data_IF_838656704410
#
_entry.id   IF_838656704410
#
_cell.length_a   1.000
_cell.length_b   1.000
_cell.length_c   1.000
_cell.angle_alpha   90.00
_cell.angle_beta   90.00
_cell.angle_gamma   90.00
#
_symmetry.space_group_name_H-M   'P 1'
#
loop_
_entity.id
_entity.type
_entity.pdbx_description
1 polymer ?
#
# COMPACT_ATOMS: atom_id res chain seq x y z
N UNK A 1 85.64 -70.58 -20.70
CA UNK A 1 85.10 -69.49 -20.04
C UNK A 1 85.72 -68.15 -19.41
N UNK A 2 85.70 -67.43 -20.45
CA UNK A 2 86.29 -66.61 -19.59
C UNK A 2 84.85 -64.84 -19.30
N UNK A 3 84.93 -64.79 -17.96
CA UNK A 3 83.94 -63.66 -17.29
C UNK A 3 84.72 -61.93 -18.03
N UNK A 4 83.88 -61.65 -18.83
CA UNK A 4 84.08 -59.94 -18.65
C UNK A 4 83.81 -59.14 -17.39
N UNK A 5 84.36 -58.93 -16.78
CA UNK A 5 84.22 -57.75 -15.68
C UNK A 5 84.92 -56.63 -16.55
N UNK A 6 84.25 -55.30 -16.70
CA UNK A 6 84.78 -54.32 -16.99
C UNK A 6 84.02 -53.38 -16.12
N UNK A 7 85.65 -52.53 -15.67
CA UNK A 7 85.31 -51.41 -14.84
C UNK A 7 85.08 -50.26 -15.36
N UNK A 8 83.83 -49.84 -15.22
CA UNK A 8 83.13 -48.76 -15.41
C UNK A 8 83.74 -47.45 -14.84
N UNK A 9 84.59 -46.39 -15.52
CA UNK A 9 85.07 -45.82 -15.30
C UNK A 9 84.41 -44.50 -14.23
N UNK A 10 84.71 -44.06 -13.14
CA UNK A 10 83.60 -43.63 -11.82
C UNK A 10 83.75 -42.20 -11.99
N UNK A 11 84.53 -41.87 -13.06
CA UNK A 11 85.07 -39.44 -13.42
C UNK A 11 84.34 -39.19 -14.29
N UNK A 12 83.41 -39.95 -15.26
CA UNK A 12 82.59 -39.34 -16.28
C UNK A 12 81.07 -39.50 -15.28
N UNK A 13 80.60 -40.06 -14.32
CA UNK A 13 79.58 -40.33 -13.91
C UNK A 13 79.46 -39.05 -12.45
N UNK A 14 80.25 -38.64 -12.02
CA UNK A 14 79.95 -37.48 -11.27
C UNK A 14 80.20 -35.93 -11.82
N UNK A 15 80.03 -35.47 -13.39
CA UNK A 15 79.74 -34.48 -13.66
C UNK A 15 78.58 -34.33 -14.22
N UNK A 16 78.26 -36.19 -14.92
CA UNK A 16 76.40 -35.86 -15.56
C UNK A 16 75.48 -35.86 -14.09
N UNK A 17 75.63 -36.50 -12.96
CA UNK A 17 74.72 -36.17 -11.81
C UNK A 17 75.14 -35.03 -11.48
N UNK A 18 75.61 -34.00 -11.57
CA UNK A 18 75.68 -32.49 -11.20
C UNK A 18 74.97 -32.17 -12.36
N UNK A 19 74.97 -32.11 -13.19
CA UNK A 19 74.07 -31.49 -14.51
C UNK A 19 72.34 -31.97 -14.20
N UNK A 20 72.36 -33.01 -13.93
CA UNK A 20 70.78 -33.89 -13.36
C UNK A 20 70.36 -33.68 -12.59
N UNK A 21 71.04 -32.85 -11.65
CA UNK A 21 70.82 -32.17 -9.82
C UNK A 21 70.20 -30.48 -10.32
N UNK A 22 70.82 -30.16 -11.29
CA UNK A 22 71.13 -28.95 -11.85
C UNK A 22 69.56 -28.99 -12.24
N UNK A 23 69.40 -29.58 -13.68
CA UNK A 23 68.13 -30.02 -14.27
C UNK A 23 66.95 -30.08 -13.40
N UNK A 24 67.35 -30.49 -12.86
CA UNK A 24 66.21 -31.24 -11.83
C UNK A 24 65.50 -29.89 -11.06
N UNK A 25 66.53 -29.01 -10.08
CA UNK A 25 66.54 -28.32 -9.64
C UNK A 25 65.36 -27.35 -10.39
N UNK A 26 66.43 -26.97 -11.88
CA UNK A 26 65.49 -25.87 -12.24
C UNK A 26 64.19 -26.42 -12.57
N UNK A 27 63.72 -27.69 -13.05
CA UNK A 27 62.41 -27.70 -13.14
C UNK A 27 61.28 -27.91 -11.68
N UNK A 28 62.11 -28.08 -10.84
CA UNK A 28 61.29 -28.15 -9.31
C UNK A 28 61.17 -26.44 -9.71
N UNK A 29 61.89 -25.27 -9.39
CA UNK A 29 61.78 -24.29 -9.32
C UNK A 29 60.41 -23.72 -10.34
N UNK A 30 60.41 -23.90 -11.57
CA UNK A 30 59.68 -23.84 -12.80
C UNK A 30 58.46 -23.92 -11.90
N UNK A 31 58.00 -25.21 -11.68
CA UNK A 31 57.00 -26.03 -11.24
C UNK A 31 56.42 -24.92 -10.20
N UNK A 32 57.63 -24.80 -8.96
CA UNK A 32 57.17 -23.69 -8.05
C UNK A 32 55.90 -22.49 -8.36
N UNK A 33 57.36 -21.73 -9.11
CA UNK A 33 56.91 -20.38 -9.69
C UNK A 33 55.39 -20.56 -10.40
N UNK A 34 55.27 -21.76 -11.13
CA UNK A 34 53.28 -22.03 -11.92
C UNK A 34 52.18 -21.90 -10.92
N UNK A 35 53.04 -22.78 -10.38
CA UNK A 35 52.05 -23.20 -9.31
C UNK A 35 51.60 -22.05 -8.64
N UNK A 36 52.40 -21.14 -7.86
CA UNK A 36 52.32 -19.94 -6.95
C UNK A 36 51.64 -18.97 -7.86
N UNK A 37 51.98 -18.80 -9.00
CA UNK A 37 51.26 -17.88 -9.99
C UNK A 37 49.71 -18.38 -10.34
N UNK A 38 49.36 -19.44 -10.40
CA UNK A 38 48.06 -19.95 -10.31
C UNK A 38 46.88 -19.88 -8.98
N UNK A 39 47.93 -20.27 -8.34
CA UNK A 39 47.57 -20.04 -6.71
C UNK A 39 46.67 -18.13 -6.45
N UNK A 40 47.92 -17.42 -6.86
CA UNK A 40 47.88 -15.83 -6.87
C UNK A 40 46.31 -15.73 -7.93
N UNK A 41 45.96 -16.47 -9.06
CA UNK A 41 44.93 -16.05 -9.81
C UNK A 41 43.99 -16.82 -9.03
N UNK A 42 43.60 -17.93 -8.75
CA UNK A 42 42.31 -18.58 -8.08
C UNK A 42 42.03 -17.39 -6.85
N UNK A 43 42.93 -17.26 -6.08
CA UNK A 43 42.58 -16.53 -4.38
C UNK A 43 42.19 -14.93 -5.38
N UNK A 44 42.95 -14.58 -6.68
CA UNK A 44 42.14 -13.31 -6.85
C UNK A 44 40.42 -13.56 -7.69
N UNK A 45 40.27 -14.47 -8.37
CA UNK A 45 39.31 -14.64 -8.63
C UNK A 45 38.41 -15.58 -6.92
N UNK A 46 38.41 -15.76 -6.39
CA UNK A 46 37.62 -16.09 -5.23
C UNK A 46 37.44 -14.83 -4.19
N UNK A 47 38.41 -13.95 -4.43
CA UNK A 47 38.47 -12.46 -4.04
C UNK A 47 37.01 -11.21 -4.58
N UNK A 48 37.87 -11.39 -5.82
CA UNK A 48 36.83 -10.77 -7.02
C UNK A 48 35.51 -11.07 -6.39
N UNK A 49 35.12 -12.68 -6.86
CA UNK A 49 33.77 -13.44 -6.33
C UNK A 49 33.05 -12.75 -5.49
N UNK A 50 33.83 -13.07 -4.20
CA UNK A 50 33.76 -12.46 -2.97
C UNK A 50 33.10 -11.41 -2.72
N UNK A 51 34.19 -10.34 -3.22
CA UNK A 51 33.87 -8.76 -3.23
C UNK A 51 33.06 -8.22 -4.03
N UNK A 52 32.58 -8.95 -5.05
CA UNK A 52 31.79 -8.97 -6.48
C UNK A 52 30.50 -8.77 -5.56
N UNK A 53 30.28 -9.99 -4.90
CA UNK A 53 28.91 -10.20 -4.32
C UNK A 53 28.84 -9.67 -2.49
N UNK A 54 29.62 -8.64 -2.47
CA UNK A 54 29.94 -7.67 -1.05
C UNK A 54 29.19 -6.59 -1.94
N UNK A 55 29.51 -5.86 -3.25
CA UNK A 55 29.38 -4.85 -4.11
C UNK A 55 27.84 -4.78 -4.47
N UNK A 56 27.59 -6.45 -4.55
CA UNK A 56 26.02 -6.41 -5.15
C UNK A 56 25.06 -6.41 -3.88
N UNK A 57 25.40 -6.77 -2.52
CA UNK A 57 24.60 -6.99 -1.67
C UNK A 57 24.67 -5.25 -0.93
N UNK A 58 25.37 -4.27 -1.47
CA UNK A 58 25.88 -2.82 -0.79
C UNK A 58 24.83 -2.41 -2.21
N UNK A 59 24.60 -2.55 -3.48
CA UNK A 59 23.43 -2.01 -4.34
C UNK A 59 22.38 -2.29 -4.30
N UNK A 60 22.21 -3.45 -3.74
CA UNK A 60 20.39 -3.99 -3.18
C UNK A 60 20.20 -3.10 -1.93
N UNK A 61 20.98 -2.90 -0.87
CA UNK A 61 20.55 -2.39 0.32
C UNK A 61 20.37 -0.49 0.30
N UNK A 62 21.25 -0.39 -0.98
CA UNK A 62 20.94 0.86 -1.51
C UNK A 62 19.57 1.30 -2.26
N UNK A 63 19.21 0.25 -3.02
CA UNK A 63 18.32 0.74 -3.61
C UNK A 63 16.49 0.20 -2.67
N UNK A 64 17.05 -0.97 -1.72
CA UNK A 64 15.89 -0.80 -0.09
C UNK A 64 15.56 0.45 0.04
N UNK A 65 17.40 1.24 0.69
CA UNK A 65 17.11 2.67 1.76
C UNK A 65 16.36 3.88 0.51
N UNK A 66 16.50 3.11 -0.88
CA UNK A 66 15.81 4.24 -1.96
C UNK A 66 14.04 4.32 -1.64
N UNK A 67 13.44 3.05 -1.85
CA UNK A 67 12.19 2.68 -1.46
C UNK A 67 11.69 3.11 -0.21
N UNK A 68 12.99 2.86 0.94
CA UNK A 68 12.16 3.01 1.97
C UNK A 68 12.46 5.09 2.41
N UNK A 69 12.93 5.70 1.73
CA UNK A 69 13.31 7.30 1.27
C UNK A 69 11.79 7.68 1.03
N UNK A 70 11.79 7.04 -0.27
CA UNK A 70 9.82 6.98 -1.18
C UNK A 70 9.06 7.01 0.27
N UNK A 71 9.45 5.84 0.07
CA UNK A 71 7.72 5.77 1.39
C UNK A 71 7.67 6.36 2.76
N UNK A 72 8.98 7.03 3.42
CA UNK A 72 8.99 7.75 4.61
C UNK A 72 8.62 9.23 4.34
N UNK A 73 8.98 10.16 3.20
CA UNK A 73 8.36 11.16 2.46
C UNK A 73 7.96 11.12 0.68
N UNK A 74 6.95 10.52 0.94
CA UNK A 74 6.45 9.83 -0.54
C UNK A 74 6.33 11.81 -1.54
N UNK A 75 5.50 12.82 -0.67
CA UNK A 75 5.26 14.15 -1.69
C UNK A 75 6.43 14.83 -1.49
N UNK A 76 7.93 14.68 -0.87
CA UNK A 76 9.09 15.75 -0.62
C UNK A 76 9.62 14.97 -1.65
N UNK A 77 9.60 13.52 -1.42
CA UNK A 77 10.71 12.97 -2.54
C UNK A 77 10.03 12.55 -4.11
N UNK A 78 9.12 11.57 -4.43
CA UNK A 78 8.52 11.48 -5.81
C UNK A 78 8.60 12.65 -6.39
N UNK A 79 8.51 12.54 -7.92
CA UNK A 79 9.06 13.16 -8.94
C UNK A 79 9.89 14.43 -8.76
N UNK A 80 10.84 14.06 -8.16
CA UNK A 80 12.10 15.24 -7.99
C UNK A 80 13.15 14.53 -8.38
N UNK A 81 14.09 15.40 -9.18
CA UNK A 81 15.55 15.04 -9.86
C UNK A 81 16.54 14.42 -8.70
N UNK A 82 17.23 13.46 -9.21
CA UNK A 82 18.53 13.07 -8.08
C UNK A 82 18.95 14.43 -7.39
N UNK A 83 19.30 15.40 -7.85
CA UNK A 83 19.92 16.50 -7.05
C UNK A 83 19.31 17.34 -5.94
N UNK A 84 17.65 16.92 -5.91
CA UNK A 84 17.11 17.43 -4.87
C UNK A 84 16.66 16.06 -4.20
N UNK A 85 16.65 14.96 -4.22
CA UNK A 85 17.17 14.09 -3.63
C UNK A 85 18.06 13.93 -2.30
N UNK A 86 17.33 13.46 -1.47
CA UNK A 86 18.51 12.75 -0.11
C UNK A 86 19.37 11.82 -0.46
N UNK A 87 20.04 11.48 -1.47
CA UNK A 87 20.27 10.03 -1.76
C UNK A 87 21.72 10.06 -1.90
N UNK A 88 22.41 9.35 -1.51
CA UNK A 88 24.06 9.42 -1.64
C UNK A 88 24.38 9.25 -3.19
N UNK A 89 25.23 9.90 -3.44
CA UNK A 89 25.59 9.96 -5.01
C UNK A 89 27.28 9.82 -5.37
N UNK A 90 27.61 9.85 -6.18
CA UNK A 90 29.38 9.13 -6.91
C UNK A 90 30.26 10.61 -5.83
N UNK A 91 29.90 11.12 -5.49
CA UNK A 91 30.63 12.28 -4.62
C UNK A 91 30.42 12.11 -3.47
N UNK A 92 29.54 11.49 -2.93
CA UNK A 92 29.16 11.51 -1.31
C UNK A 92 29.05 10.14 -1.45
N UNK A 93 29.21 9.07 -1.43
CA UNK A 93 28.89 7.59 -1.27
C UNK A 93 28.75 7.88 0.33
N UNK A 94 27.10 6.74 0.30
CA UNK A 94 27.28 5.89 1.94
C UNK A 94 27.92 5.24 1.98
N UNK A 95 28.68 4.58 3.11
CA UNK A 95 29.61 3.85 3.64
C UNK A 95 28.56 2.78 4.42
N UNK A 96 29.00 1.50 3.84
CA UNK A 96 27.97 0.30 5.03
C UNK A 96 29.37 -0.22 5.99
N UNK A 97 28.69 -1.49 6.92
CA UNK A 97 29.72 -2.18 7.49
C UNK A 97 30.61 -3.16 6.94
N UNK A 98 31.75 -3.49 6.96
CA UNK A 98 32.43 -3.90 6.09
C UNK A 98 33.13 -3.30 5.04
N UNK A 99 33.22 -2.28 4.91
CA UNK A 99 33.99 -1.76 3.85
C UNK A 99 33.39 -1.64 2.71
N UNK A 100 32.02 -1.78 2.17
CA UNK A 100 31.24 -1.66 1.25
C UNK A 100 30.77 -0.11 1.60
N UNK A 101 30.73 0.26 -0.04
CA UNK A 101 29.40 1.39 0.12
C UNK A 101 28.83 1.84 -1.24
N UNK A 102 27.19 2.34 -1.56
CA UNK A 102 26.51 2.79 -2.60
C UNK A 102 26.44 3.69 -2.13
N UNK A 103 25.77 4.10 -3.55
CA UNK A 103 25.79 5.36 -4.07
C UNK A 103 23.81 5.19 -5.32
N UNK A 104 23.36 6.17 -5.46
CA UNK A 104 21.99 6.28 -6.70
C UNK A 104 23.03 7.27 -7.52
N UNK A 105 23.00 6.48 -8.96
CA UNK A 105 23.80 7.17 -9.77
C UNK A 105 22.56 7.64 -11.05
N UNK A 106 21.20 7.47 -11.62
CA UNK A 106 20.19 8.10 -11.92
C UNK A 106 19.00 7.52 -11.43
N UNK A 107 18.36 8.39 -11.30
CA UNK A 107 16.15 8.47 -11.27
C UNK A 107 15.85 8.81 -12.50
N UNK A 108 14.66 8.11 -13.00
CA UNK A 108 14.72 8.65 -14.21
C UNK A 108 13.14 8.09 -13.91
N UNK A 109 12.03 9.30 -14.02
CA UNK A 109 10.62 8.83 -14.07
C UNK A 109 10.04 8.77 -15.74
N UNK A 110 9.10 7.61 -15.04
CA UNK A 110 8.36 7.06 -16.61
C UNK A 110 6.76 7.01 -16.64
N UNK A 111 6.25 6.56 -17.40
CA UNK A 111 4.77 6.33 -17.36
C UNK A 111 3.63 7.39 -16.38
N UNK A 112 4.17 8.99 -17.45
CA UNK A 112 3.79 10.26 -16.72
C UNK A 112 4.59 10.81 -14.97
N UNK A 113 5.13 9.39 -14.61
CA UNK A 113 5.16 9.70 -13.09
C UNK A 113 4.77 8.60 -11.94
N UNK A 114 4.54 7.51 -13.04
CA UNK A 114 3.81 6.91 -11.89
C UNK A 114 4.63 5.73 -11.58
N UNK A 115 6.15 5.94 -12.38
CA UNK A 115 7.13 4.53 -12.10
C UNK A 115 7.97 5.59 -12.21
N UNK A 116 9.64 4.69 -11.75
CA UNK A 116 10.81 5.19 -12.13
C UNK A 116 11.78 3.78 -12.40
N UNK A 117 12.97 4.25 -12.98
CA UNK A 117 13.81 3.97 -13.10
C UNK A 117 15.13 4.35 -12.33
N UNK A 118 15.25 3.40 -11.64
CA UNK A 118 16.36 3.76 -10.37
C UNK A 118 18.09 2.97 -11.14
N UNK A 119 19.37 3.67 -11.00
CA UNK A 119 20.81 2.77 -11.37
C UNK A 119 20.70 2.95 -9.80
N UNK A 120 21.36 1.74 -9.10
CA UNK A 120 22.35 2.12 -7.95
C UNK A 120 23.83 1.43 -8.33
N UNK A 121 24.75 1.87 -7.46
CA UNK A 121 25.82 0.95 -7.99
C UNK A 121 26.27 1.12 -6.43
N UNK A 122 26.77 -0.21 -6.08
CA UNK A 122 27.47 -0.75 -5.00
C UNK A 122 28.94 -1.08 -5.03
N UNK A 123 29.64 -1.01 -3.80
CA UNK A 123 31.25 -1.18 -4.11
C UNK A 123 31.59 -1.40 -2.84
N UNK A 124 33.01 -2.55 -3.45
CA UNK A 124 33.12 -3.58 -2.22
C UNK A 124 35.14 -3.38 -2.44
N UNK A 125 35.87 -2.58 -1.97
CA UNK A 125 37.41 -2.25 -2.62
C UNK A 125 37.43 -2.00 -3.90
N UNK A 126 38.08 -3.22 -4.71
CA UNK A 126 37.99 -2.62 -6.46
C UNK A 126 36.91 -3.37 -7.32
N UNK A 127 35.90 -4.23 -6.51
CA UNK A 127 34.81 -4.68 -7.22
C UNK A 127 33.41 -3.31 -7.09
N UNK A 128 32.82 -3.34 -8.23
CA UNK A 128 31.52 -2.92 -8.23
C UNK A 128 30.23 -3.83 -8.50
N UNK A 129 29.38 -3.52 -8.79
CA UNK A 129 28.33 -3.80 -8.95
C UNK A 129 27.00 -2.85 -9.24
N UNK A 130 26.51 -3.28 -9.93
CA UNK A 130 25.25 -1.45 -10.99
C UNK A 130 23.71 -2.91 -10.97
N UNK A 131 23.11 -2.27 -10.26
CA UNK A 131 21.42 -2.47 -10.40
C UNK A 131 20.75 -1.27 -10.73
N UNK A 132 19.83 -1.83 -11.99
CA UNK A 132 18.86 -1.04 -12.53
C UNK A 132 17.40 -1.74 -11.90
N UNK A 133 16.75 -1.15 -11.22
CA UNK A 133 15.30 -1.08 -10.59
C UNK A 133 14.41 -0.27 -11.31
N UNK A 134 13.10 -1.06 -11.64
CA UNK A 134 11.56 -0.54 -11.96
C UNK A 134 10.91 -0.33 -10.51
N UNK A 135 10.85 1.17 -10.11
CA UNK A 135 10.03 1.11 -9.29
C UNK A 135 8.33 1.82 -9.77
N UNK A 136 7.78 1.55 -8.60
CA UNK A 136 6.11 2.06 -8.92
C UNK A 136 5.08 2.40 -7.62
N UNK A 137 4.43 3.28 -7.76
CA UNK A 137 3.70 3.71 -7.16
C UNK A 137 2.05 3.12 -7.12
N UNK A 138 1.67 2.32 -5.72
CA UNK A 138 0.67 1.58 -5.72
C UNK A 138 0.11 2.07 -4.64
N UNK A 139 -1.10 1.84 -4.55
CA UNK A 139 -1.84 1.81 -3.27
C UNK A 139 -1.25 0.53 -2.43
N UNK A 140 -1.40 1.07 -1.27
CA UNK A 140 -0.48 0.47 -0.17
C UNK A 140 -1.27 -1.17 0.13
N UNK A 141 -0.49 -1.88 -0.11
CA UNK A 141 -0.96 -3.61 -0.60
C UNK A 141 -1.72 -3.99 0.64
N UNK A 142 -1.67 -2.99 1.88
CA UNK A 142 -2.42 -3.57 3.42
C UNK A 142 -4.34 -3.49 2.65
N UNK A 143 -4.33 -2.90 2.33
CA UNK A 143 -5.65 -2.49 1.33
C UNK A 143 -6.37 -3.59 0.57
N UNK A 144 -5.38 -4.27 0.13
CA UNK A 144 -5.35 -5.84 -1.30
C UNK A 144 -5.38 -6.93 0.14
N UNK A 145 -4.68 -6.88 0.55
CA UNK A 145 -4.45 -8.44 1.19
C UNK A 145 -5.36 -8.53 2.23
N UNK A 146 -5.84 -7.50 3.11
CA UNK A 146 -7.16 -7.35 4.32
C UNK A 146 -8.50 -7.12 4.12
N UNK A 147 -9.35 -7.64 4.49
CA UNK A 147 -10.73 -7.05 4.48
C UNK A 147 -10.62 -6.48 6.14
N UNK A 148 -10.12 -6.73 7.14
CA UNK A 148 -10.27 -6.33 8.36
C UNK A 148 -9.36 -6.14 8.70
N UNK A 149 -8.74 -5.00 8.88
CA UNK A 149 -6.42 -4.36 9.77
C UNK A 149 -6.60 -3.54 10.87
N UNK A 150 -5.94 -3.81 11.47
CA UNK A 150 -5.95 -2.93 12.89
C UNK A 150 -4.80 -3.29 13.59
N UNK A 151 -4.56 -1.74 14.21
CA UNK A 151 -3.21 -2.06 15.28
C UNK A 151 -3.32 -1.91 16.49
N UNK A 152 -5.27 -2.00 17.17
CA UNK A 152 -6.00 -2.73 17.68
C UNK A 152 -6.32 -3.78 18.00
N UNK A 153 -7.10 -4.11 18.98
CA UNK A 153 -8.19 -5.16 19.07
C UNK A 153 -8.82 -5.63 18.10
N UNK A 154 -8.84 -6.81 17.36
CA UNK A 154 -10.04 -7.19 16.30
C UNK A 154 -10.66 -7.75 16.77
N UNK A 155 -12.59 -7.15 17.53
CA UNK A 155 -13.42 -8.20 18.25
C UNK A 155 -14.56 -8.21 17.16
N UNK A 156 -15.03 -9.76 17.55
CA UNK A 156 -15.86 -10.19 16.24
C UNK A 156 -16.97 -10.77 17.32
N UNK A 157 -18.63 -10.61 17.79
CA UNK A 157 -19.39 -11.24 18.77
C UNK A 157 -20.33 -11.65 17.89
N UNK A 158 -20.30 -13.07 18.08
CA UNK A 158 -21.76 -13.79 17.27
C UNK A 158 -21.23 -14.20 15.83
N UNK A 159 -22.09 -15.13 15.47
CA UNK A 159 -21.47 -16.10 14.44
C UNK A 159 -20.84 -15.18 13.09
N UNK A 160 -20.35 -15.51 12.39
CA UNK A 160 -19.26 -14.79 11.36
C UNK A 160 -18.95 -15.67 10.18
N UNK A 161 -18.88 -14.95 9.37
CA UNK A 161 -18.20 -15.44 8.03
C UNK A 161 -17.24 -14.36 6.89
N UNK A 162 -16.17 -15.03 7.35
CA UNK A 162 -14.93 -14.15 6.92
C UNK A 162 -14.53 -14.83 5.24
N UNK A 163 -14.66 -14.14 4.44
CA UNK A 163 -14.07 -14.18 2.95
C UNK A 163 -13.08 -13.71 2.75
N UNK A 164 -12.58 -13.26 3.53
CA UNK A 164 -11.48 -11.92 3.02
C UNK A 164 -10.19 -12.01 4.60
N UNK A 165 -9.27 -11.99 4.22
CA UNK A 165 -7.72 -12.30 5.37
C UNK A 165 -8.54 -11.02 6.49
N UNK A 166 -8.20 -11.30 7.59
CA UNK A 166 -8.08 -10.12 8.68
C UNK A 166 -7.04 -10.43 9.60
N UNK A 167 -6.88 -9.22 10.48
CA UNK A 167 -5.62 -9.09 11.02
C UNK A 167 -5.81 -7.95 12.42
N UNK A 168 -5.81 -8.27 13.31
CA UNK A 168 -5.05 -7.10 14.60
C UNK A 168 -3.65 -7.87 15.16
N UNK A 169 -3.28 -6.37 15.94
CA UNK A 169 -2.01 -6.37 16.01
C UNK A 169 -2.02 -6.71 17.81
N UNK A 170 -3.21 -6.38 18.26
CA UNK A 170 -3.52 -5.97 19.71
C UNK A 170 -4.48 -7.49 19.67
N UNK A 171 -4.37 -7.77 18.97
CA UNK A 171 -4.63 -9.65 19.23
C UNK A 171 -6.33 -10.00 18.57
N UNK A 172 -6.77 -11.18 18.86
CA UNK A 172 -8.25 -11.41 18.21
C UNK A 172 -9.33 -11.56 19.46
N UNK A 173 -10.56 -11.64 19.47
CA UNK A 173 -11.50 -11.33 20.07
C UNK A 173 -12.80 -12.17 19.69
N UNK A 174 -13.00 -13.26 19.16
CA UNK A 174 -14.54 -13.96 18.25
C UNK A 174 -14.96 -14.76 19.30
N UNK A 175 -16.62 -14.10 19.19
CA UNK A 175 -16.89 -15.49 20.14
C UNK A 175 -18.39 -16.17 18.73
N UNK A 176 -18.40 -16.79 19.69
CA UNK A 176 -19.44 -17.51 18.40
C UNK A 176 -19.20 -18.64 17.58
N UNK A 177 -19.82 -18.87 16.33
CA UNK A 177 -19.62 -19.72 15.54
C UNK A 177 -18.78 -18.88 14.38
N UNK A 178 -17.33 -19.62 13.91
CA UNK A 178 -16.74 -19.08 12.56
C UNK A 178 -16.54 -19.76 11.17
N UNK A 179 -16.72 -18.99 10.14
CA UNK A 179 -16.93 -19.70 8.86
C UNK A 179 -15.76 -19.03 7.90
N UNK A 180 -14.42 -19.72 7.90
CA UNK A 180 -13.63 -18.77 6.87
C UNK A 180 -13.54 -19.47 5.45
N UNK A 181 -13.94 -18.91 4.47
CA UNK A 181 -13.65 -19.22 3.14
C UNK A 181 -12.72 -18.25 1.96
N UNK A 182 -12.43 -19.37 1.00
CA UNK A 182 -11.45 -18.47 -0.03
C UNK A 182 -10.17 -18.52 0.73
N UNK A 183 -9.82 -19.32 1.05
CA UNK A 183 -8.44 -19.70 2.01
C UNK A 183 -8.28 -18.19 2.90
N UNK A 184 -9.01 -17.34 3.12
CA UNK A 184 -8.85 -16.52 4.21
C UNK A 184 -8.24 -17.12 5.91
N UNK A 185 -7.68 -16.20 6.59
CA UNK A 185 -7.22 -16.60 7.74
C UNK A 185 -7.59 -15.25 8.40
N UNK A 186 -7.97 -15.51 10.00
CA UNK A 186 -7.92 -14.35 10.77
C UNK A 186 -6.76 -14.38 12.11
N UNK A 187 -5.83 -13.33 11.90
CA UNK A 187 -4.26 -13.52 12.69
C UNK A 187 -4.03 -12.91 13.38
N UNK A 188 -2.95 -12.78 14.15
CA UNK A 188 -2.60 -11.52 14.94
C UNK A 188 -1.46 -11.06 15.79
N UNK A 189 -0.53 -10.15 15.93
CA UNK A 189 0.69 -10.23 16.93
C UNK A 189 0.58 -10.00 18.15
N UNK A 190 -0.67 -10.31 19.15
CA UNK A 190 -0.27 -10.27 20.18
C UNK A 190 0.54 -11.47 20.76
N UNK A 191 0.10 -12.48 20.18
CA UNK A 191 1.04 -13.70 20.56
C UNK A 191 1.65 -14.62 19.70
N UNK A 192 3.24 -14.91 20.03
CA UNK A 192 4.37 -15.13 19.02
C UNK A 192 4.36 -16.66 19.36
N UNK A 193 3.68 -17.34 20.44
CA UNK A 193 3.55 -18.78 20.56
C UNK A 193 2.41 -19.48 19.69
N UNK A 194 1.30 -18.82 19.33
CA UNK A 194 0.53 -18.83 18.44
C UNK A 194 1.13 -19.76 17.34
N UNK A 195 2.16 -19.85 16.41
CA UNK A 195 2.77 -20.64 15.33
C UNK A 195 2.45 -19.60 14.19
N UNK A 196 2.72 -19.95 13.38
CA UNK A 196 1.85 -19.03 11.74
C UNK A 196 0.67 -19.06 11.11
N UNK A 197 -0.02 -18.79 10.78
CA UNK A 197 -1.51 -18.83 10.13
C UNK A 197 -1.73 -19.36 8.82
N UNK A 198 -2.59 -20.95 8.86
CA UNK A 198 -2.39 -21.46 7.73
C UNK A 198 -4.30 -22.06 7.59
N UNK A 199 -4.35 -21.60 6.39
CA UNK A 199 -5.84 -21.65 5.73
C UNK A 199 -6.34 -22.76 5.63
N UNK A 200 -5.63 -23.84 5.52
CA UNK A 200 -6.34 -25.25 5.62
C UNK A 200 -6.71 -25.89 7.29
N UNK A 201 -5.12 -25.86 7.71
CA UNK A 201 -5.11 -26.53 9.80
C UNK A 201 -5.24 -25.44 10.78
N UNK A 202 -5.06 -24.28 10.09
CA UNK A 202 -5.22 -23.20 11.30
C UNK A 202 -5.90 -21.59 10.40
N UNK A 203 -7.08 -21.47 10.23
CA UNK A 203 -7.55 -20.46 10.23
C UNK A 203 -7.82 -19.34 10.38
N UNK A 204 -8.07 -19.67 12.19
CA UNK A 204 -8.11 -18.33 13.51
C UNK A 204 -7.14 -18.42 14.32
N UNK A 205 -6.85 -17.63 14.30
CA UNK A 205 -5.33 -17.31 14.69
C UNK A 205 -3.99 -17.27 14.65
N UNK A 206 -3.00 -17.47 14.79
CA UNK A 206 -1.72 -17.26 14.30
C UNK A 206 -1.03 -16.04 14.60
N UNK A 207 0.19 -16.21 14.46
CA UNK A 207 1.29 -14.82 14.49
C UNK A 207 1.75 -14.44 13.58
N UNK A 208 1.60 -13.15 12.80
CA UNK A 208 2.52 -12.58 11.86
C UNK A 208 2.62 -11.10 13.06
N UNK A 209 4.14 -10.71 12.74
CA UNK A 209 4.37 -9.79 12.96
C UNK A 209 4.08 -8.47 12.79
N UNK A 210 3.86 -7.36 13.38
CA UNK A 210 2.38 -6.08 13.39
C UNK A 210 2.84 -5.87 12.25
N UNK A 211 1.44 -5.57 11.39
CA UNK A 211 1.76 -5.32 10.16
C UNK A 211 1.19 -3.33 10.40
N UNK A 212 2.17 -2.64 9.95
CA UNK A 212 2.03 -1.48 9.72
C UNK A 212 0.21 -0.88 8.92
N UNK A 213 -0.45 -0.32 9.83
CA UNK A 213 -1.75 0.81 9.43
C UNK A 213 -1.20 1.56 8.66
N UNK A 214 -1.94 1.87 7.35
CA UNK A 214 -1.76 3.20 6.93
C UNK A 214 -2.12 4.75 7.44
N UNK A 215 -1.63 5.63 7.84
CA UNK A 215 -2.17 6.99 8.31
C UNK A 215 -2.50 7.74 7.47
N UNK A 216 -3.99 8.09 7.76
CA UNK A 216 -4.51 9.09 6.86
C UNK A 216 -3.96 10.36 6.40
N UNK A 217 -3.92 10.85 5.31
CA UNK A 217 -2.86 12.03 4.99
C UNK A 217 -3.90 13.42 5.37
N UNK A 218 -4.44 13.58 6.17
CA UNK A 218 -5.31 14.50 6.45
C UNK A 218 -4.67 15.96 6.27
N UNK A 219 -3.67 16.53 6.77
CA UNK A 219 -3.19 18.00 6.12
C UNK A 219 -2.85 17.95 4.89
N UNK A 220 -2.63 17.23 4.20
CA UNK A 220 -2.97 16.91 2.57
C UNK A 220 -4.32 17.04 2.11
N UNK A 221 -4.43 16.48 2.23
CA UNK A 221 -6.45 16.13 2.41
C UNK A 221 -7.29 17.40 2.52
N UNK A 222 -7.25 17.91 3.20
CA UNK A 222 -7.44 19.28 3.70
C UNK A 222 -7.13 20.83 3.13
N UNK A 223 -5.67 20.83 2.63
CA UNK A 223 -5.38 21.53 1.85
C UNK A 223 -5.90 21.42 0.56
N UNK A 224 -5.84 20.33 -0.15
CA UNK A 224 -6.65 20.38 -1.27
C UNK A 224 -7.87 20.23 -1.21
N UNK A 225 -8.95 19.86 -0.41
CA UNK A 225 -9.98 20.00 -0.23
C UNK A 225 -10.75 21.66 0.01
N UNK A 226 -9.37 22.85 0.33
CA UNK A 226 -9.72 24.49 0.24
C UNK A 226 -9.31 25.00 -1.37
N UNK A 227 -9.13 24.07 -1.90
CA UNK A 227 -8.84 24.41 -3.32
C UNK A 227 -9.90 24.59 -4.30
N UNK A 228 -10.79 24.09 -3.72
CA UNK A 228 -12.32 24.02 -4.08
C UNK A 228 -13.50 24.90 -3.64
N UNK A 229 -14.52 23.91 -3.56
CA UNK A 229 -15.42 24.97 -2.66
C UNK A 229 -15.65 24.56 -1.20
N UNK A 230 -15.63 26.02 -0.37
CA UNK A 230 -15.73 26.06 0.92
C UNK A 230 -17.09 26.47 1.42
N UNK A 231 -17.79 25.63 2.13
CA UNK A 231 -18.70 25.44 2.59
C UNK A 231 -19.55 25.53 4.37
N UNK A 232 -20.19 26.00 5.19
CA UNK A 232 -20.39 25.87 6.17
C UNK A 232 -21.12 24.95 6.98
N UNK A 233 -21.05 24.35 8.12
CA UNK A 233 -22.00 23.37 8.46
C UNK A 233 -23.65 23.71 8.90
N UNK A 234 -23.49 24.95 9.18
CA UNK A 234 -24.67 25.69 9.27
C UNK A 234 -25.92 26.32 8.49
N UNK A 235 -24.93 25.85 7.17
CA UNK A 235 -25.77 26.48 6.60
C UNK A 235 -27.78 25.79 6.31
N UNK A 236 -28.29 26.54 6.15
CA UNK A 236 -29.40 25.61 6.02
C UNK A 236 -29.49 25.44 4.20
N UNK A 237 -29.04 25.85 3.24
CA UNK A 237 -29.09 25.19 2.15
C UNK A 237 -27.51 24.45 1.81
N UNK A 238 -26.80 23.95 2.91
CA UNK A 238 -26.00 22.90 3.00
C UNK A 238 -25.79 22.19 1.86
N UNK A 239 -27.32 21.02 2.05
CA UNK A 239 -27.22 19.79 1.11
C UNK A 239 -27.49 20.32 -0.06
N UNK A 240 -28.12 21.14 -0.76
CA UNK A 240 -28.36 22.09 -2.01
C UNK A 240 -27.10 22.29 -2.84
N UNK A 241 -25.94 23.31 -2.09
CA UNK A 241 -24.41 23.67 -2.22
C UNK A 241 -23.73 22.35 -2.63
N UNK A 242 -23.72 21.04 -1.55
CA UNK A 242 -23.11 20.00 -2.13
C UNK A 242 -23.54 19.59 -3.25
N UNK A 243 -25.02 19.29 -3.47
CA UNK A 243 -25.50 18.83 -5.10
C UNK A 243 -25.45 19.61 -6.07
N UNK A 244 -25.38 21.10 -6.03
CA UNK A 244 -25.33 21.24 -7.21
C UNK A 244 -23.31 21.57 -7.63
N UNK A 245 -22.56 21.62 -6.64
CA UNK A 245 -21.37 21.50 -6.65
C UNK A 245 -20.89 20.69 -7.74
N UNK A 246 -20.01 20.63 -8.91
CA UNK A 246 -19.08 19.65 -9.69
C UNK A 246 -18.50 18.59 -9.33
N UNK A 247 -18.54 17.91 -9.83
CA UNK A 247 -18.04 16.35 -9.18
C UNK A 247 -16.69 16.73 -9.03
N UNK A 248 -15.75 17.15 -10.39
CA UNK A 248 -14.24 17.41 -9.98
C UNK A 248 -14.10 18.87 -9.06
N UNK A 249 -15.03 19.45 -8.48
CA UNK A 249 -14.28 20.38 -7.60
C UNK A 249 -14.46 19.82 -6.23
N UNK A 250 -13.48 19.57 -5.29
CA UNK A 250 -13.41 19.53 -4.13
C UNK A 250 -14.44 20.37 -2.77
N UNK A 251 -15.04 19.78 -2.12
CA UNK A 251 -16.19 20.41 -1.09
C UNK A 251 -14.90 20.16 0.11
N UNK A 252 -14.81 21.51 0.69
CA UNK A 252 -14.72 21.63 1.86
C UNK A 252 -15.61 22.05 2.84
N UNK A 253 -15.92 21.50 4.22
CA UNK A 253 -17.10 21.86 4.95
C UNK A 253 -16.26 22.35 6.39
N UNK A 254 -17.08 23.53 6.72
CA UNK A 254 -16.39 24.10 8.15
C UNK A 254 -17.47 23.87 9.06
N UNK A 255 -16.84 22.80 10.21
CA UNK A 255 -17.79 22.94 11.33
C UNK A 255 -18.19 21.29 11.39
N UNK A 256 -19.12 20.84 12.50
CA UNK A 256 -19.96 19.80 12.75
C UNK A 256 -21.00 19.59 11.97
N UNK A 257 -21.23 18.70 11.17
CA UNK A 257 -22.51 18.37 10.40
C UNK A 257 -23.26 17.41 11.22
N UNK A 258 -23.60 17.48 12.40
CA UNK A 258 -24.33 16.61 13.17
C UNK A 258 -25.61 17.02 13.48
N UNK A 259 -26.19 18.44 13.08
CA UNK A 259 -27.35 19.13 13.57
C UNK A 259 -27.62 19.82 12.78
N UNK A 260 -27.25 19.37 11.67
CA UNK A 260 -28.30 19.95 10.09
C UNK A 260 -28.96 18.73 9.75
N UNK A 261 -30.62 19.48 9.87
CA UNK A 261 -31.68 18.74 9.23
C UNK A 261 -31.74 19.10 7.72
N UNK A 262 -31.64 18.19 7.16
CA UNK A 262 -31.71 18.49 5.50
C UNK A 262 -33.54 19.20 5.32
N UNK A 263 -33.21 20.58 4.86
CA UNK A 263 -34.79 21.25 4.15
C UNK A 263 -34.85 20.46 2.68
N UNK A 264 -36.02 19.64 2.69
CA UNK A 264 -36.54 19.12 1.28
C UNK A 264 -36.45 19.88 0.54
N UNK A 265 -35.22 20.11 -0.25
CA UNK A 265 -35.69 20.88 -1.71
C UNK A 265 -36.40 19.94 -2.49
N UNK A 266 -37.41 19.60 -2.62
CA UNK A 266 -38.16 19.12 -3.91
C UNK A 266 -38.36 19.47 -4.90
N UNK A 267 -36.90 18.65 -5.46
CA UNK A 267 -35.95 18.86 -6.79
C UNK A 267 -36.97 17.85 -7.81
N UNK A 268 -38.24 19.04 -8.03
CA UNK A 268 -38.87 18.43 -9.63
C UNK A 268 -37.51 18.67 -10.56
N UNK A 269 -37.34 17.22 -10.89
CA UNK A 269 -36.60 17.15 -12.07
C UNK A 269 -37.15 17.24 -13.56
N UNK A 270 -37.16 18.20 -14.39
CA UNK A 270 -37.64 18.31 -15.99
C UNK A 270 -38.95 19.32 -15.78
N UNK A 271 -39.08 20.83 -15.10
CA UNK A 271 -40.44 21.50 -15.03
C UNK A 271 -39.89 22.55 -16.16
N UNK A 272 -40.53 21.73 -17.27
CA UNK A 272 -40.47 23.01 -18.38
C UNK A 272 -41.47 24.10 -18.05
N UNK A 273 -40.95 25.38 -17.48
CA UNK A 273 -41.54 26.48 -17.36
C UNK A 273 -42.14 27.07 -18.38
N UNK A 274 -43.61 27.08 -18.92
CA UNK A 274 -44.51 27.64 -19.59
C UNK A 274 -45.16 28.90 -18.71
N UNK A 275 -44.63 29.85 -19.14
CA UNK A 275 -45.25 31.29 -18.11
C UNK A 275 -46.59 31.63 -18.51
N UNK A 276 -46.70 32.49 -17.44
CA UNK A 276 -47.97 33.61 -16.79
C UNK A 276 -49.68 32.52 -17.17
N UNK A 277 -49.99 32.51 -16.09
CA UNK A 277 -51.51 31.95 -15.64
C UNK A 277 -51.79 31.35 -14.14
N UNK A 278 -50.84 30.28 -13.88
CA UNK A 278 -51.47 29.29 -13.27
C UNK A 278 -51.31 29.05 -11.62
N UNK A 279 -52.69 29.47 -11.37
CA UNK A 279 -52.63 29.53 -9.75
C UNK A 279 -52.40 27.77 -9.67
N UNK A 280 -52.02 27.91 -7.91
CA UNK A 280 -51.46 26.41 -7.48
C UNK A 280 -52.71 25.87 -7.00
N UNK A 281 -52.90 24.51 -7.40
CA UNK A 281 -53.91 23.74 -6.80
C UNK A 281 -53.03 22.11 -6.85
N UNK A 282 -53.66 21.72 -6.09
CA UNK A 282 -52.49 20.66 -5.85
C UNK A 282 -53.52 19.32 -6.44
N UNK A 283 -52.86 18.12 -7.21
CA UNK A 283 -53.07 16.96 -7.75
C UNK A 283 -53.90 16.99 -9.48
N UNK A 284 -52.97 15.85 -9.91
CA UNK A 284 -53.36 15.15 -10.98
C UNK A 284 -53.15 15.98 -12.94
N UNK A 285 -51.65 15.24 -13.18
CA UNK A 285 -51.43 15.76 -14.51
C UNK A 285 -50.21 15.09 -14.73
N UNK A 286 -50.52 13.51 -14.96
CA UNK A 286 -49.60 12.27 -15.04
C UNK A 286 -49.16 12.62 -16.90
N UNK A 287 -47.90 12.80 -16.68
CA UNK A 287 -47.57 12.44 -18.16
C UNK A 287 -45.72 12.06 -17.86
N UNK A 288 -45.35 10.95 -17.43
CA UNK A 288 -43.69 10.65 -17.88
C UNK A 288 -42.87 10.95 -17.47
N UNK A 289 -43.34 11.82 -16.38
CA UNK A 289 -42.06 12.45 -15.47
C UNK A 289 -42.13 11.20 -14.28
N UNK A 290 -40.95 10.44 -14.05
CA UNK A 290 -40.75 9.30 -12.55
C UNK A 290 -40.63 10.72 -11.40
N UNK A 291 -41.97 11.00 -10.69
CA UNK A 291 -41.16 11.73 -9.61
C UNK A 291 -41.37 10.84 -8.44
N UNK A 292 -40.16 10.75 -8.44
CA UNK A 292 -39.75 10.21 -7.10
C UNK A 292 -39.75 11.33 -5.86
N UNK A 293 -40.83 11.20 -4.90
CA UNK A 293 -40.78 11.69 -4.06
C UNK A 293 -39.54 11.89 -2.51
N UNK A 294 -39.01 12.42 -2.75
CA UNK A 294 -38.07 12.38 -1.39
C UNK A 294 -38.76 11.98 0.03
N UNK A 295 -38.16 11.28 0.00
CA UNK A 295 -38.70 10.82 2.26
C UNK A 295 -38.11 11.81 2.37
N UNK A 296 -38.57 12.30 3.38
CA UNK A 296 -38.22 13.61 4.30
C UNK A 296 -37.29 12.92 5.63
N UNK A 297 -36.06 12.68 5.15
CA UNK A 297 -35.22 12.27 5.98
C UNK A 297 -35.28 13.55 7.23
N UNK A 298 -35.54 12.58 8.53
CA UNK A 298 -35.80 13.73 10.05
C UNK A 298 -34.63 13.68 10.37
N UNK A 299 -33.55 12.75 10.44
CA UNK A 299 -32.04 12.59 10.42
C UNK A 299 -31.50 13.39 10.42
N UNK A 300 -30.43 14.01 11.46
CA UNK A 300 -29.66 14.82 11.13
C UNK A 300 -28.61 14.32 10.11
N UNK A 301 -27.80 15.39 10.02
CA UNK A 301 -26.54 15.32 8.78
C UNK A 301 -26.90 15.51 7.27
N UNK A 302 -25.66 14.83 6.49
CA UNK A 302 -25.49 15.04 4.95
C UNK A 302 -26.06 13.74 4.24
N UNK A 303 -27.38 13.66 3.09
CA UNK A 303 -27.08 12.44 2.88
C UNK A 303 -26.78 12.47 1.35
N UNK A 304 -26.14 11.27 0.53
CA UNK A 304 -25.78 11.87 -0.51
C UNK A 304 -26.69 10.34 -1.33
N UNK A 305 -26.56 10.39 -2.86
CA UNK A 305 -26.92 8.94 -3.25
C UNK A 305 -27.02 9.01 -4.60
N UNK A 306 -26.83 7.69 -5.50
CA UNK A 306 -26.54 7.57 -6.90
C UNK A 306 -24.73 7.71 -6.73
N UNK A 307 -24.19 7.54 -8.52
CA UNK A 307 -22.67 7.82 -8.63
C UNK A 307 -22.37 9.25 -8.38
N UNK A 308 -21.44 9.34 -7.26
CA UNK A 308 -20.94 10.70 -6.94
C UNK A 308 -20.15 11.48 -7.82
N UNK A 309 -19.64 10.32 -8.97
CA UNK A 309 -18.54 11.00 -10.25
C UNK A 309 -17.26 11.11 -9.71
N UNK A 310 -16.48 10.35 -8.64
CA UNK A 310 -15.36 10.74 -8.03
C UNK A 310 -14.94 12.18 -7.08
N UNK A 311 -16.42 12.56 -6.43
CA UNK A 311 -16.07 13.39 -5.71
C UNK A 311 -15.72 13.46 -4.30
N UNK A 312 -15.17 14.37 -4.13
CA UNK A 312 -14.20 14.43 -2.71
C UNK A 312 -14.65 15.97 -1.99
N UNK A 313 -15.28 15.14 -0.47
CA UNK A 313 -15.77 16.02 0.26
C UNK A 313 -14.89 15.84 1.84
N UNK A 314 -14.49 16.91 2.17
CA UNK A 314 -13.72 16.94 3.96
C UNK A 314 -14.67 18.05 4.38
N UNK A 315 -14.94 17.49 5.76
CA UNK A 315 -15.26 17.76 7.04
C UNK A 315 -14.30 18.06 8.16
N UNK A 316 -14.63 19.30 8.75
CA UNK A 316 -13.62 19.88 9.84
C UNK A 316 -14.46 19.74 10.91
N UNK A 317 -14.70 18.63 11.40
CA UNK A 317 -15.22 17.81 12.85
C UNK A 317 -16.17 16.88 12.58
N UNK A 318 -17.18 16.76 13.65
CA UNK A 318 -17.95 15.34 13.28
C UNK A 318 -18.87 15.56 12.34
N UNK A 319 -19.18 13.82 11.77
CA UNK A 319 -19.82 14.24 10.52
C UNK A 319 -21.24 12.81 10.84
N UNK A 320 -22.25 13.02 11.00
CA UNK A 320 -23.21 12.15 10.20
C UNK A 320 -23.77 12.33 9.17
N UNK A 321 -23.54 11.12 8.53
CA UNK A 321 -23.81 10.83 6.67
C UNK A 321 -25.17 10.01 7.11
N UNK A 322 -25.55 10.23 6.02
CA UNK A 322 -27.54 9.39 6.07
C UNK A 322 -27.03 8.73 4.23
N UNK A 323 -26.80 7.43 4.34
CA UNK A 323 -27.43 6.71 3.55
C UNK A 323 -28.31 6.29 2.77
N UNK A 324 -29.42 7.37 3.18
CA UNK A 324 -31.03 7.08 2.77
C UNK A 324 -31.71 7.10 1.14
N UNK A 325 -30.76 7.53 0.68
CA UNK A 325 -30.71 7.85 -0.68
C UNK A 325 -32.05 7.11 -1.89
N UNK A 326 -32.27 7.12 -3.01
CA UNK A 326 -33.16 6.44 -3.75
C UNK A 326 -32.65 5.17 -4.76
N UNK A 327 -30.81 5.72 -4.82
CA UNK A 327 -30.15 4.75 -5.63
C UNK A 327 -28.85 4.78 -4.38
N UNK A 328 -28.20 3.06 -4.85
CA UNK A 328 -27.03 3.04 -3.97
C UNK A 328 -25.90 3.89 -4.45
N UNK A 329 -25.07 4.23 -3.26
CA UNK A 329 -24.52 5.11 -3.34
C UNK A 329 -23.03 4.70 -4.10
N UNK A 330 -22.24 5.50 -4.85
CA UNK A 330 -20.75 4.99 -5.27
C UNK A 330 -20.07 6.19 -5.37
N UNK A 331 -19.00 6.13 -6.06
CA UNK A 331 -17.74 6.88 -6.57
C UNK A 331 -17.67 7.96 -5.69
N UNK A 332 -17.05 8.23 -4.48
CA UNK A 332 -16.98 9.15 -3.75
C UNK A 332 -16.13 9.03 -2.61
N UNK A 333 -15.24 10.17 -2.02
CA UNK A 333 -14.54 9.89 -0.69
C UNK A 333 -14.88 11.14 0.07
N UNK A 334 -15.53 10.68 1.00
CA UNK A 334 -15.42 11.20 2.42
C UNK A 334 -14.80 11.37 3.49
N UNK A 335 -14.07 12.46 3.80
CA UNK A 335 -13.03 12.57 5.03
C UNK A 335 -13.63 13.33 6.31
N UNK A 336 -13.43 13.40 7.49
CA UNK A 336 -13.80 13.89 8.33
C UNK A 336 -12.66 14.24 9.69
N UNK A 337 -12.31 15.39 10.44
CA UNK A 337 -11.69 15.30 11.53
C UNK A 337 -12.08 15.03 12.53
N UNK A 338 -13.30 14.58 12.43
CA UNK A 338 -14.34 14.18 13.71
C UNK A 338 -14.94 12.99 13.97
N UNK A 339 -15.48 12.28 14.80
CA UNK A 339 -15.99 11.17 14.50
C UNK A 339 -17.23 11.58 13.25
N UNK A 340 -17.19 9.76 12.67
CA UNK A 340 -18.10 9.70 11.52
C UNK A 340 -19.28 9.14 11.75
N UNK A 341 -20.46 9.39 11.75
CA UNK A 341 -21.29 8.39 12.28
C UNK A 341 -22.17 7.86 10.54
N UNK A 342 -22.24 6.63 10.06
CA UNK A 342 -22.85 6.54 9.06
C UNK A 342 -24.09 5.53 9.31
N UNK A 343 -25.17 6.32 9.10
CA UNK A 343 -26.53 5.60 9.41
C UNK A 343 -26.71 5.18 7.80
N UNK A 344 -27.95 4.49 7.85
CA UNK A 344 -28.79 4.21 6.53
C UNK A 344 -29.00 2.71 5.88
N UNK A 345 -30.42 2.81 5.31
CA UNK A 345 -30.76 1.34 4.89
C UNK A 345 -30.67 1.27 2.80
N UNK A 346 -29.74 2.35 2.11
CA UNK A 346 -29.45 2.00 1.20
C UNK A 346 -27.86 1.09 0.77
N UNK A 347 -28.05 0.37 -0.13
CA UNK A 347 -26.51 -0.19 -0.30
C UNK A 347 -25.39 0.73 -0.63
N UNK A 348 -24.32 0.49 -0.34
CA UNK A 348 -23.16 0.99 -0.92
C UNK A 348 -22.35 -0.09 -1.88
N UNK A 349 -22.69 0.51 -3.12
CA UNK A 349 -22.28 -0.53 -4.36
C UNK A 349 -21.00 0.69 -5.10
N UNK A 350 -20.65 -0.18 -6.05
CA UNK A 350 -19.40 0.13 -6.94
C UNK A 350 -19.78 0.24 -8.28
N UNK A 351 -19.35 2.26 -8.99
CA UNK A 351 -19.52 1.95 -10.32
C UNK A 351 -18.64 1.65 -11.11
N UNK A 352 -17.15 1.08 -10.62
CA UNK A 352 -16.30 0.63 -11.20
C UNK A 352 -16.34 -1.07 -10.79
N UNK A 353 -16.58 -2.05 -12.09
CA UNK A 353 -16.69 -3.46 -12.14
C UNK A 353 -15.61 -4.04 -11.35
N UNK A 354 -16.17 -4.47 -10.34
CA UNK A 354 -14.67 -5.57 -9.60
C UNK A 354 -13.83 -4.61 -9.01
N UNK A 355 -14.53 -3.06 -8.59
CA UNK A 355 -13.14 -1.68 -7.63
C UNK A 355 -14.24 -1.88 -6.33
N UNK A 356 -13.44 -1.45 -5.26
CA UNK A 356 -14.36 -0.45 -4.38
C UNK A 356 -14.02 0.94 -4.08
N UNK A 357 -14.96 1.91 -4.55
CA UNK A 357 -14.92 3.08 -5.37
C UNK A 357 -15.51 4.02 -4.50
N UNK A 358 -15.99 3.85 -2.93
CA UNK A 358 -16.33 4.76 -1.70
C UNK A 358 -15.68 4.13 -1.20
N UNK A 359 -14.57 5.85 -0.19
CA UNK A 359 -14.34 5.42 1.12
C UNK A 359 -14.41 6.73 1.96
N UNK A 360 -14.60 6.06 2.76
CA UNK A 360 -15.27 6.88 4.63
C UNK A 360 -14.12 6.79 5.06
N UNK A 361 -13.12 7.81 5.76
CA UNK A 361 -11.92 8.30 5.89
C UNK A 361 -12.26 9.10 7.35
N UNK A 362 -11.62 8.78 8.57
CA UNK A 362 -12.38 9.51 10.11
C UNK A 362 -10.97 9.55 10.39
N UNK A 363 -10.64 10.66 11.24
CA UNK A 363 -9.45 11.02 12.40
C UNK A 363 -10.05 10.45 13.65
N UNK A 364 -11.46 11.08 14.49
CA UNK A 364 -12.08 10.37 14.76
C UNK A 364 -12.26 8.81 14.40
N UNK A 365 -13.47 8.21 15.70
CA UNK A 365 -13.90 6.76 15.49
C UNK A 365 -14.98 6.86 14.33
N UNK A 366 -15.20 5.86 13.55
CA UNK A 366 -16.53 5.20 12.26
C UNK A 366 -17.41 4.45 13.53
N UNK A 367 -18.49 5.53 13.46
CA UNK A 367 -19.64 3.77 13.95
C UNK A 367 -20.84 4.25 12.70
N UNK A 368 -20.87 2.32 11.83
CA UNK A 368 -21.66 1.88 11.32
C UNK A 368 -23.09 1.62 12.07
N UNK A 369 -24.20 2.22 11.75
CA UNK A 369 -25.09 1.81 11.81
C UNK A 369 -26.36 1.62 10.86
N UNK A 370 -25.81 0.64 10.11
CA UNK A 370 -27.11 0.06 8.82
C UNK A 370 -26.97 -1.44 8.97
N UNK A 371 -27.91 -2.30 8.13
CA UNK A 371 -27.85 -3.55 8.37
C UNK A 371 -28.05 -4.13 7.03
N UNK A 372 -26.97 -3.02 5.84
CA UNK A 372 -27.25 -3.42 4.26
C UNK A 372 -25.98 -3.63 3.73
N UNK A 373 -25.58 -4.20 2.61
CA UNK A 373 -24.56 -4.06 2.10
C UNK A 373 -23.81 -3.02 1.78
N UNK A 374 -22.14 -2.86 2.38
CA UNK A 374 -21.42 -2.08 2.60
C UNK A 374 -20.01 -2.21 1.59
N UNK A 375 -20.23 -1.92 0.12
CA UNK A 375 -19.19 -2.04 -0.53
C UNK A 375 -17.92 -0.75 -0.41
N UNK A 376 -17.76 -0.66 0.57
CA UNK A 376 -16.63 0.56 1.02
C UNK A 376 -15.33 0.54 1.73
N UNK A 377 -14.21 1.05 1.53
CA UNK A 377 -13.43 1.75 2.44
C UNK A 377 -13.24 2.62 3.54
N UNK A 378 -13.85 1.38 5.43
CA UNK A 378 -13.56 2.89 6.02
C UNK A 378 -12.53 2.56 6.69
N UNK A 379 -11.87 3.83 6.93
CA UNK A 379 -10.21 3.67 7.29
C UNK A 379 -10.34 5.11 7.86
N UNK A 380 -9.76 4.61 9.85
CA UNK A 380 -9.98 5.37 10.67
C UNK A 380 -8.60 5.70 11.48
N UNK A 381 -8.76 6.52 12.07
CA UNK A 381 -6.98 6.76 13.23
C UNK A 381 -7.58 6.42 14.10
N UNK A 382 -8.77 6.38 14.80
CA UNK A 382 -9.46 5.32 16.31
C UNK A 382 -10.08 4.55 15.75
N UNK A 383 -11.26 3.80 16.51
CA UNK A 383 -12.28 2.79 16.55
C UNK A 383 -12.90 2.86 15.30
N UNK A 384 -13.21 1.59 15.19
CA UNK A 384 -14.63 1.36 14.42
C UNK A 384 -15.57 0.16 15.11
N UNK A 385 -16.30 0.94 15.05
CA UNK A 385 -17.90 -0.06 15.31
C UNK A 385 -19.16 -0.28 14.41
N UNK A 386 -18.99 -1.79 14.01
CA UNK A 386 -20.22 -2.14 13.62
C UNK A 386 -21.43 -2.30 14.05
N UNK A 387 -22.73 -1.87 14.14
CA UNK A 387 -23.66 -2.41 15.04
C UNK A 387 -24.69 -3.31 13.99
N UNK A 388 -24.54 -3.79 12.68
CA UNK A 388 -24.94 -3.94 11.95
C UNK A 388 -25.02 -5.34 11.44
N UNK A 389 -25.52 -6.14 10.42
CA UNK A 389 -25.05 -8.02 10.60
C UNK A 389 -24.35 -7.75 9.07
N UNK A 390 -23.70 -7.23 8.35
CA UNK A 390 -22.65 -7.51 6.85
C UNK A 390 -21.93 -6.21 6.68
N UNK A 391 -20.89 -6.61 6.35
CA UNK A 391 -20.09 -5.37 5.04
C UNK A 391 -19.45 -6.39 4.02
N UNK A 392 -19.45 -6.02 3.04
CA UNK A 392 -18.86 -6.12 1.53
C UNK A 392 -17.58 -5.38 1.25
N UNK A 393 -17.32 -4.96 2.51
CA UNK A 393 -16.24 -3.69 2.28
C UNK A 393 -14.50 -3.64 2.90
N UNK A 394 -13.77 -3.23 3.26
CA UNK A 394 -13.00 -2.97 4.00
C UNK A 394 -12.63 -2.12 4.87
N UNK A 395 -11.74 -2.76 6.43
CA UNK A 395 -11.83 -1.61 7.68
C UNK A 395 -10.38 -1.88 8.03
N UNK A 396 -10.40 -0.02 8.09
CA UNK A 396 -8.67 -0.27 8.38
C UNK A 396 -8.69 0.65 9.56
N UNK A 397 -8.37 0.11 10.87
CA UNK A 397 -8.36 1.16 11.90
C UNK A 397 -7.30 0.90 12.83
N UNK A 398 -6.48 2.14 12.98
CA UNK A 398 -5.34 2.45 13.88
C UNK A 398 -6.06 2.07 15.49
N UNK A 399 -7.19 2.53 15.78
CA UNK A 399 -8.04 1.87 17.74
C UNK A 399 -8.68 0.53 16.71
N UNK A 400 -9.31 0.13 17.93
CA UNK A 400 -9.99 -1.04 17.96
C UNK A 400 -11.21 -1.39 16.80
N UNK A 401 -11.22 -2.44 16.50
CA UNK A 401 -12.67 -2.76 15.45
C UNK A 401 -13.46 -3.69 16.32
N UNK A 402 -14.95 -3.24 16.07
CA UNK A 402 -15.79 -4.03 17.50
C UNK A 402 -16.89 -4.00 16.14
N UNK A 403 -17.52 -5.38 16.27
CA UNK A 403 -18.50 -5.84 15.10
C UNK A 403 -19.27 -6.64 16.02
N UNK A 404 -20.70 -6.20 16.52
CA UNK A 404 -21.99 -6.69 17.17
C UNK A 404 -22.83 -7.57 16.52
N UNK A 405 -23.32 -8.61 16.75
CA UNK A 405 -23.99 -9.60 16.45
C UNK A 405 -23.46 -10.61 15.11
N UNK A 406 -24.14 -11.17 14.62
CA UNK A 406 -24.05 -12.13 13.15
C UNK A 406 -23.51 -10.93 12.10
N UNK A 407 -22.13 -11.35 11.56
CA UNK A 407 -21.64 -10.62 11.04
C UNK A 407 -20.61 -11.61 9.56
N UNK A 408 -21.22 -11.19 8.52
CA UNK A 408 -20.17 -11.25 7.30
C UNK A 408 -19.72 -10.54 6.56
N UNK A 409 -18.29 -10.59 6.21
CA UNK A 409 -17.42 -10.29 5.62
C UNK A 409 -17.11 -10.89 4.06
N UNK A 410 -18.01 -10.14 2.91
CA UNK A 410 -17.17 -10.36 1.35
C UNK A 410 -16.43 -10.27 0.77
N UNK A 411 -16.11 -11.01 -0.10
CA UNK A 411 -14.59 -10.44 -0.41
C UNK A 411 -15.06 -8.79 -1.22
N UNK A 412 -14.37 -8.19 -1.22
CA UNK A 412 -14.52 -6.79 -2.06
C UNK A 412 -13.07 -6.99 -3.18
N UNK A 413 -13.93 -6.18 -3.80
CA UNK A 413 -12.49 -5.95 -4.93
C UNK A 413 -11.22 -5.25 -4.98
N UNK A 414 -10.76 -4.59 -5.54
CA UNK A 414 -9.59 -3.88 -5.41
C UNK A 414 -9.92 -2.56 -4.86
N UNK A 415 -9.02 -1.82 -4.51
CA UNK A 415 -9.77 -0.46 -4.01
C UNK A 415 -9.38 0.62 -5.27
N UNK A 416 -10.19 1.48 -5.85
CA UNK A 416 -10.30 2.33 -7.08
C UNK A 416 -9.14 3.16 -6.44
N UNK A 417 -8.52 3.60 -7.16
CA UNK A 417 -7.38 4.83 -7.79
C UNK A 417 -7.61 6.17 -7.56
N UNK A 418 -8.30 7.02 -6.88
CA UNK A 418 -8.86 7.82 -7.25
C UNK A 418 -7.70 9.08 -6.60
N UNK A 419 -6.44 9.06 -6.95
CA UNK A 419 -5.52 10.00 -6.83
C UNK A 419 -5.12 10.46 -5.17
N UNK A 420 -6.51 10.51 -4.81
CA UNK A 420 -5.96 11.00 -3.06
C UNK A 420 -5.68 10.13 -1.78
N UNK A 421 -5.26 8.63 -1.97
CA UNK A 421 -5.12 7.87 -1.50
C UNK A 421 -3.32 7.82 -1.38
N UNK A 422 -2.71 7.81 0.02
CA UNK A 422 -1.07 8.12 -0.72
C UNK A 422 -0.97 6.96 -0.95
N UNK A 423 0.08 6.65 -2.11
CA UNK A 423 0.84 5.88 -2.72
C UNK A 423 2.08 5.23 -2.33
N UNK A 424 2.55 3.78 -2.17
CA UNK A 424 3.45 3.42 -1.70
C UNK A 424 4.46 2.50 -2.82
N UNK A 425 5.68 3.25 -3.00
CA UNK A 425 6.23 2.88 -3.83
C UNK A 425 6.95 1.72 -3.34
N UNK A 426 7.13 0.68 -4.51
CA UNK A 426 7.45 -0.78 -4.02
C UNK A 426 8.08 -0.92 -5.75
N UNK A 427 9.20 -1.73 -5.49
CA UNK A 427 9.97 -2.77 -6.58
C UNK A 427 9.18 -3.47 -7.75
N UNK A 428 8.58 -3.22 -9.39
CA UNK A 428 8.02 -3.99 -9.86
C UNK A 428 9.43 -5.04 -10.30
N UNK A 429 10.55 -4.58 -10.57
CA UNK A 429 11.80 -5.60 -11.20
C UNK A 429 12.59 -4.81 -11.24
N UNK A 430 14.12 -5.88 -11.04
CA UNK A 430 15.20 -5.53 -11.17
C UNK A 430 16.05 -6.10 -11.81
N UNK A 431 17.13 -5.72 -12.17
CA UNK A 431 18.46 -6.59 -12.77
C UNK A 431 20.07 -6.10 -12.87
N UNK A 432 20.80 -6.66 -12.80
CA UNK A 432 21.79 -6.85 -12.42
C UNK A 432 22.58 -6.17 -14.01
N UNK A 433 23.07 -4.94 -14.10
CA UNK A 433 23.50 -4.38 -15.74
C UNK A 433 25.51 -4.19 -15.36
N UNK A 434 25.90 -3.91 -16.86
CA UNK A 434 27.40 -3.89 -16.58
C UNK A 434 27.78 -2.25 -16.10
N UNK A 435 28.94 -1.95 -15.75
CA UNK A 435 28.88 -0.73 -15.04
C UNK A 435 29.16 0.47 -16.12
N UNK A 436 29.71 -0.13 -17.13
CA UNK A 436 30.47 0.54 -18.48
C UNK A 436 29.43 0.94 -19.50
N UNK A 437 27.85 0.61 -18.88
CA UNK A 437 26.82 1.30 -19.65
C UNK A 437 26.53 2.45 -19.10
#
# INVERSE_FOLDING_TARGET
MPCFNTPISRKTSKGASLLITIFISLIAILITVTMLSLSSKNTDQLVNNKEGKKAHYAAMAGLERVISKYNGDYNGTWLKPLANLPFPTASSQENLNNGTSYWVESVEYIDSGDAAMIKVVGKSKKASRKIRARLETNIPKVFGNFGLLTDGLLSISGDKSLKMNTHGNRGLMFSGDHYMYNNSTASQSSDKSTGDPDPTTKQVGGYIPPVKVPDIPVEHLRQYAKTGKILNAIDPNLQLKINLTPPDVPIYIQGNVISYHSQNNVLLANNKYIPKGAMLLPAYGFQKAQIRYAKVSTLKGITLDGNQQGRFIFVEGDAIFNADGFNNLSNMMLLTTGNLTVNGNVDIDTSHEGEVDVTFASVGGITLNGSRNFAALFWTEDSFRQNGSSIAGKVISKGNLSFNGNFTLEPSGKLHDNGLIEKEVSRSSWQQISIDE
#
